data_IF_131639816713
#
_entry.id   IF_131639816713
#
_cell.length_a   1.000
_cell.length_b   1.000
_cell.length_c   1.000
_cell.angle_alpha   90.00
_cell.angle_beta   90.00
_cell.angle_gamma   90.00
#
_symmetry.space_group_name_H-M   'P 1'
#
loop_
_entity.id
_entity.type
_entity.pdbx_description
1 polymer ?
#
# COMPACT_ATOMS: atom_id res chain seq x y z
N UNK A 1 19.89 -19.96 -26.09
CA UNK A 1 19.04 -19.39 -25.13
C UNK A 1 18.88 -19.54 -23.34
N UNK A 2 19.61 -19.07 -22.98
CA UNK A 2 19.43 -19.24 -21.06
C UNK A 2 18.13 -19.36 -21.26
N UNK A 3 18.01 -20.25 -19.93
CA UNK A 3 16.71 -20.37 -19.31
C UNK A 3 16.50 -20.36 -18.05
N UNK A 4 15.43 -19.78 -17.46
CA UNK A 4 15.08 -19.63 -15.79
C UNK A 4 13.52 -20.46 -15.18
N UNK A 5 13.83 -20.51 -13.89
CA UNK A 5 12.61 -21.04 -13.24
C UNK A 5 11.77 -19.68 -12.53
N UNK A 6 10.39 -19.92 -13.25
CA UNK A 6 9.45 -19.11 -12.85
C UNK A 6 8.18 -19.86 -12.55
N UNK A 7 7.69 -19.07 -11.36
CA UNK A 7 5.86 -19.39 -11.13
C UNK A 7 4.94 -18.93 -11.91
N UNK A 8 4.30 -19.48 -12.72
CA UNK A 8 3.60 -19.64 -14.12
C UNK A 8 2.42 -19.50 -13.74
N UNK A 9 1.18 -19.20 -14.15
CA UNK A 9 0.33 -19.26 -13.74
C UNK A 9 -0.53 -19.73 -15.06
N UNK A 10 -1.58 -21.07 -15.33
CA UNK A 10 -2.10 -21.35 -15.91
C UNK A 10 -3.59 -21.46 -16.07
N UNK A 11 -4.11 -21.02 -17.15
CA UNK A 11 -5.77 -21.20 -16.72
C UNK A 11 -6.12 -22.54 -16.70
N UNK A 12 -7.86 -22.41 -16.01
CA UNK A 12 -8.58 -21.24 -15.82
C UNK A 12 -8.56 -20.88 -14.21
N UNK A 13 -7.91 -21.95 -13.59
CA UNK A 13 -8.22 -21.08 -11.88
C UNK A 13 -7.07 -22.25 -10.66
N UNK A 14 -6.54 -22.04 -10.02
CA UNK A 14 -5.83 -22.67 -8.75
C UNK A 14 -4.69 -23.67 -9.58
N UNK A 15 -4.08 -23.05 -10.86
CA UNK A 15 -3.10 -23.71 -11.10
C UNK A 15 -1.90 -22.87 -11.63
N UNK A 16 -0.90 -23.16 -10.87
CA UNK A 16 0.35 -22.50 -10.69
C UNK A 16 1.37 -23.19 -10.85
N UNK A 17 2.73 -23.12 -11.47
CA UNK A 17 3.46 -24.70 -11.93
C UNK A 17 4.69 -23.48 -12.05
N UNK A 18 5.63 -24.23 -11.37
CA UNK A 18 6.96 -23.86 -11.16
C UNK A 18 7.60 -24.28 -12.55
N UNK A 19 8.13 -23.63 -13.68
CA UNK A 19 8.62 -24.13 -14.71
C UNK A 19 9.89 -23.52 -15.03
N UNK A 20 10.80 -23.92 -16.22
CA UNK A 20 11.81 -23.85 -16.76
C UNK A 20 11.37 -22.53 -18.08
N UNK A 21 11.63 -21.41 -18.24
CA UNK A 21 11.27 -20.78 -19.33
C UNK A 21 13.03 -19.41 -19.88
N UNK A 22 12.61 -19.17 -20.73
CA UNK A 22 13.56 -18.50 -21.60
C UNK A 22 13.58 -16.94 -20.49
N UNK A 23 15.14 -17.09 -20.08
CA UNK A 23 15.49 -15.40 -19.92
C UNK A 23 14.82 -14.22 -20.93
N UNK A 24 14.41 -13.42 -20.45
CA UNK A 24 13.70 -12.17 -20.66
C UNK A 24 14.92 -10.91 -21.05
N UNK A 25 14.36 -10.72 -22.53
CA UNK A 25 15.46 -9.85 -23.11
C UNK A 25 14.75 -8.24 -23.35
N UNK A 26 16.02 -7.12 -23.56
CA UNK A 26 15.56 -5.58 -23.41
C UNK A 26 15.08 -5.63 -24.96
N UNK A 27 13.30 -5.10 -25.42
CA UNK A 27 12.52 -5.41 -25.45
C UNK A 27 12.71 -3.70 -26.66
N UNK A 28 12.50 -2.52 -25.47
CA UNK A 28 12.67 -1.43 -25.97
C UNK A 28 13.85 -0.95 -25.20
N UNK A 29 14.59 0.16 -26.03
CA UNK A 29 15.33 1.42 -25.17
C UNK A 29 15.09 1.58 -24.19
N UNK A 30 14.35 1.26 -23.31
CA UNK A 30 13.85 1.93 -21.82
C UNK A 30 13.91 1.19 -20.67
N UNK A 31 14.17 -0.02 -21.06
CA UNK A 31 14.09 -1.19 -20.40
C UNK A 31 14.92 -2.19 -19.52
N UNK A 32 14.93 -2.24 -18.58
CA UNK A 32 16.03 -3.35 -17.99
C UNK A 32 15.66 -4.70 -17.77
N UNK A 33 16.69 -5.21 -17.37
CA UNK A 33 16.48 -6.68 -17.04
C UNK A 33 17.30 -6.87 -15.25
N UNK A 34 16.27 -7.56 -14.11
CA UNK A 34 16.46 -7.40 -12.76
C UNK A 34 16.76 -8.95 -12.83
N UNK A 35 17.92 -9.28 -12.17
CA UNK A 35 18.07 -10.35 -11.80
C UNK A 35 17.20 -10.23 -10.67
N UNK A 36 16.17 -11.17 -10.32
CA UNK A 36 15.43 -11.36 -8.58
C UNK A 36 16.02 -11.67 -7.46
N UNK A 37 16.26 -10.99 -6.82
CA UNK A 37 16.25 -11.47 -5.44
C UNK A 37 15.75 -11.66 -3.93
N UNK A 38 14.31 -11.59 -4.56
CA UNK A 38 13.67 -11.68 -3.55
C UNK A 38 12.00 -11.37 -4.91
N UNK A 39 10.96 -12.16 -3.92
CA UNK A 39 9.68 -11.74 -5.12
C UNK A 39 8.46 -12.12 -3.82
N UNK A 40 7.61 -11.48 -4.06
CA UNK A 40 5.86 -11.44 -2.36
C UNK A 40 4.90 -12.12 -3.15
N UNK A 41 4.06 -13.29 -2.58
CA UNK A 41 3.07 -13.55 -2.63
C UNK A 41 2.04 -12.30 -2.06
N UNK A 42 1.17 -12.02 -2.91
CA UNK A 42 0.10 -10.70 -2.15
C UNK A 42 -1.34 -11.58 -2.47
N UNK A 43 -2.05 -10.80 -1.87
CA UNK A 43 -3.54 -11.61 -1.99
C UNK A 43 -4.48 -11.08 -3.48
N UNK A 44 -3.55 -10.28 -4.20
CA UNK A 44 -4.36 -9.67 -5.13
C UNK A 44 -3.55 -11.44 -6.22
N UNK A 45 -2.66 -11.48 -6.53
CA UNK A 45 -2.26 -12.60 -6.90
C UNK A 45 -3.46 -13.87 -7.09
N UNK A 46 -4.17 -14.06 -5.81
CA UNK A 46 -5.12 -14.74 -5.45
C UNK A 46 -6.43 -14.57 -6.64
N UNK A 47 -7.28 -13.54 -6.86
CA UNK A 47 -7.87 -13.61 -7.52
C UNK A 47 -7.89 -13.85 -9.26
N UNK A 48 -6.61 -13.77 -9.71
CA UNK A 48 -6.56 -14.51 -10.52
C UNK A 48 -6.29 -16.07 -10.13
N UNK A 49 -5.58 -16.44 -9.20
CA UNK A 49 -5.50 -17.98 -9.30
C UNK A 49 -6.84 -18.61 -8.64
N UNK A 50 -8.12 -17.83 -8.04
CA UNK A 50 -8.99 -18.37 -7.68
C UNK A 50 -9.85 -18.16 -9.00
N UNK A 51 -9.42 -17.31 -10.40
CA UNK A 51 -10.51 -17.43 -11.56
C UNK A 51 -11.60 -16.15 -11.15
N UNK A 52 -11.60 -15.09 -10.71
CA UNK A 52 -12.59 -14.60 -10.25
C UNK A 52 -11.71 -13.21 -10.98
N UNK A 53 -10.66 -13.32 -11.65
CA UNK A 53 -10.44 -12.39 -13.15
C UNK A 53 -10.17 -13.59 -13.63
N UNK A 54 -10.70 -13.38 -15.07
CA UNK A 54 -10.81 -14.68 -15.60
C UNK A 54 -9.51 -13.76 -16.61
N UNK A 55 -8.08 -15.00 -16.30
CA UNK A 55 -7.07 -14.35 -17.60
C UNK A 55 -6.91 -15.53 -18.37
N UNK A 56 -7.21 -15.67 -20.18
CA UNK A 56 -7.01 -16.76 -20.47
C UNK A 56 -5.91 -17.00 -20.87
N UNK A 57 -4.70 -15.97 -20.61
CA UNK A 57 -3.26 -16.28 -21.11
C UNK A 57 -2.10 -16.87 -19.98
N UNK A 58 -1.27 -18.02 -20.36
CA UNK A 58 -0.16 -17.89 -19.05
C UNK A 58 0.86 -17.20 -19.22
N UNK A 59 0.78 -17.09 -18.25
CA UNK A 59 1.97 -16.04 -17.75
C UNK A 59 3.16 -16.14 -16.67
N UNK A 60 3.94 -15.02 -16.40
CA UNK A 60 4.62 -15.55 -15.28
C UNK A 60 4.12 -14.28 -14.14
N UNK A 61 3.81 -15.15 -12.90
CA UNK A 61 3.10 -14.32 -11.77
C UNK A 61 3.72 -13.17 -10.36
N UNK A 62 3.26 -12.58 -10.21
CA UNK A 62 3.89 -11.80 -9.05
C UNK A 62 4.57 -10.05 -9.48
N UNK A 63 3.52 -9.53 -8.51
CA UNK A 63 3.66 -8.09 -9.35
C UNK A 63 4.76 -7.51 -7.98
N UNK A 64 5.43 -8.33 -6.69
CA UNK A 64 6.36 -7.52 -5.84
C UNK A 64 7.40 -8.28 -6.10
N UNK A 65 8.89 -7.40 -6.68
CA UNK A 65 9.51 -7.78 -6.83
C UNK A 65 10.92 -6.95 -6.15
N UNK A 66 12.47 -7.24 -5.74
CA UNK A 66 13.24 -6.62 -5.58
C UNK A 66 14.50 -7.43 -6.42
N UNK A 67 15.70 -6.59 -6.79
CA UNK A 67 16.99 -7.40 -7.05
C UNK A 67 17.95 -6.56 -7.42
N UNK A 68 18.69 -7.20 -8.58
CA UNK A 68 20.12 -6.63 -9.31
C UNK A 68 19.62 -5.91 -10.75
N UNK A 69 20.04 -5.04 -10.96
CA UNK A 69 19.97 -4.69 -12.69
C UNK A 69 20.99 -5.49 -13.33
N UNK A 70 20.83 -6.44 -14.18
CA UNK A 70 21.63 -6.91 -15.22
C UNK A 70 22.04 -6.59 -16.27
N UNK A 71 20.77 -6.18 -16.63
CA UNK A 71 20.86 -5.39 -18.42
C UNK A 71 20.17 -4.20 -18.73
N UNK A 72 20.76 -2.99 -19.18
CA UNK A 72 20.12 -1.82 -19.38
C UNK A 72 19.98 -1.89 -21.09
N UNK A 73 18.47 -1.25 -21.46
CA UNK A 73 18.81 -0.88 -22.92
C UNK A 73 19.34 0.30 -23.33
N UNK A 74 19.29 1.10 -24.32
CA UNK A 74 20.46 2.10 -25.43
C UNK A 74 20.03 3.32 -24.55
N UNK A 75 18.63 3.51 -23.95
CA UNK A 75 18.44 4.80 -23.28
C UNK A 75 18.87 5.13 -21.89
N UNK A 76 20.10 4.60 -21.52
CA UNK A 76 20.59 4.86 -19.88
C UNK A 76 22.15 5.92 -20.22
N UNK A 77 22.40 5.92 -19.21
CA UNK A 77 23.93 6.72 -19.31
C UNK A 77 23.90 8.31 -19.10
N UNK A 78 25.12 9.30 -18.72
CA UNK A 78 24.76 10.24 -18.31
C UNK A 78 24.50 11.59 -19.03
N UNK A 79 24.05 11.06 -19.94
CA UNK A 79 23.87 12.22 -21.21
C UNK A 79 21.70 11.48 -21.54
N UNK A 80 21.22 10.64 -20.82
CA UNK A 80 19.69 10.01 -20.71
C UNK A 80 18.88 10.85 -20.43
N UNK A 81 19.17 11.80 -19.29
CA UNK A 81 18.33 12.73 -18.81
C UNK A 81 18.35 14.00 -19.49
N UNK A 82 19.25 14.46 -20.34
CA UNK A 82 19.64 16.21 -20.63
C UNK A 82 18.73 15.87 -22.15
N UNK A 83 17.89 15.29 -22.63
CA UNK A 83 17.15 14.65 -24.18
C UNK A 83 15.89 15.06 -24.02
N UNK A 84 15.33 15.04 -23.05
CA UNK A 84 13.93 15.75 -22.99
C UNK A 84 13.67 16.08 -21.55
N UNK A 85 13.40 17.32 -21.59
CA UNK A 85 12.44 18.41 -20.30
C UNK A 85 11.72 17.27 -19.59
N UNK A 86 12.14 16.78 -18.33
CA UNK A 86 10.96 16.34 -17.16
C UNK A 86 11.46 14.49 -17.65
N UNK A 87 12.53 14.24 -18.64
CA UNK A 87 12.70 13.08 -17.60
C UNK A 87 13.13 12.20 -17.04
N UNK A 88 12.89 11.53 -15.97
CA UNK A 88 13.51 11.12 -14.82
C UNK A 88 15.23 10.73 -14.49
N UNK A 89 15.62 11.32 -13.68
CA UNK A 89 17.04 11.34 -12.98
C UNK A 89 17.66 9.78 -13.20
N UNK A 90 16.77 8.85 -13.46
CA UNK A 90 17.16 7.49 -13.10
C UNK A 90 17.89 7.03 -14.36
N UNK A 91 17.19 7.74 -15.42
CA UNK A 91 17.73 7.18 -16.53
C UNK A 91 19.41 7.38 -16.51
N UNK A 92 19.82 8.89 -16.09
CA UNK A 92 20.89 9.10 -16.28
C UNK A 92 22.29 8.07 -15.07
N UNK A 93 21.31 7.20 -14.04
CA UNK A 93 21.95 7.32 -12.52
C UNK A 93 22.11 5.42 -12.75
N UNK A 94 21.54 5.01 -12.91
CA UNK A 94 21.00 3.79 -13.08
C UNK A 94 22.18 3.05 -13.98
N UNK A 95 22.83 2.24 -13.33
CA UNK A 95 23.89 1.03 -13.60
C UNK A 95 23.62 -0.38 -13.36
N UNK A 96 24.11 -1.42 -14.13
CA UNK A 96 24.71 -2.84 -13.87
C UNK A 96 25.01 -2.32 -13.01
N UNK A 97 24.44 -3.69 -11.78
CA UNK A 97 24.99 -4.03 -10.69
C UNK A 97 23.84 -3.56 -9.55
N UNK A 98 23.37 -1.99 -10.01
CA UNK A 98 22.39 -1.33 -9.02
C UNK A 98 21.31 -2.22 -8.13
N UNK A 99 20.84 -2.54 -7.60
CA UNK A 99 19.94 -2.87 -6.35
C UNK A 99 18.58 -2.43 -6.16
N UNK A 100 18.08 -2.77 -6.56
CA UNK A 100 16.61 -1.98 -7.18
C UNK A 100 15.47 -2.59 -6.17
N UNK A 101 13.98 -1.83 -6.09
CA UNK A 101 12.81 -2.09 -6.12
C UNK A 101 12.04 -1.87 -6.93
N UNK A 102 11.18 -2.79 -7.25
CA UNK A 102 10.26 -1.89 -8.12
C UNK A 102 8.65 -1.89 -7.58
N UNK A 103 8.05 -0.91 -7.74
CA UNK A 103 6.81 -0.53 -7.25
C UNK A 103 5.67 -1.79 -8.56
N UNK A 104 4.72 -2.08 -8.01
CA UNK A 104 3.43 -3.22 -8.91
C UNK A 104 3.59 -3.01 -9.93
N UNK A 105 3.44 -1.65 -10.45
CA UNK A 105 3.07 -1.23 -11.99
C UNK A 105 4.53 -0.61 -12.63
N UNK A 106 4.36 -0.72 -13.95
CA UNK A 106 5.27 0.74 -14.75
C UNK A 106 4.74 1.49 -14.60
N UNK A 107 5.99 2.56 -14.48
CA UNK A 107 5.65 4.40 -14.49
C UNK A 107 6.40 4.62 -15.37
N UNK A 108 5.98 5.45 -16.67
CA UNK A 108 7.00 6.19 -17.43
C UNK A 108 7.66 7.01 -16.62
N UNK A 109 7.21 8.34 -15.70
CA UNK A 109 8.05 9.41 -14.99
C UNK A 109 7.71 10.37 -15.74
N UNK A 110 7.14 10.05 -16.87
CA UNK A 110 7.04 11.49 -17.57
C UNK A 110 5.70 12.72 -18.26
N UNK A 111 4.66 11.70 -18.00
CA UNK A 111 3.63 12.18 -18.41
C UNK A 111 3.08 12.76 -17.33
N UNK A 112 1.94 13.56 -17.60
CA UNK A 112 1.61 14.61 -16.69
C UNK A 112 1.13 13.67 -15.56
N UNK A 113 -0.04 12.52 -15.72
CA UNK A 113 -0.24 11.61 -14.63
C UNK A 113 0.97 11.49 -13.16
N UNK A 114 2.04 11.24 -14.05
CA UNK A 114 3.37 10.76 -13.17
C UNK A 114 4.02 11.82 -12.62
N UNK A 115 3.81 12.95 -13.09
CA UNK A 115 4.67 14.35 -12.54
C UNK A 115 3.87 14.51 -11.52
N UNK A 116 2.41 14.80 -11.65
CA UNK A 116 1.31 15.14 -10.19
C UNK A 116 1.57 13.89 -9.32
N UNK A 117 2.69 12.27 -9.80
CA UNK A 117 2.42 11.94 -8.52
C UNK A 117 1.28 10.49 -8.24
N UNK A 118 0.55 10.78 -9.31
CA UNK A 118 -0.71 9.61 -9.40
C UNK A 118 -0.17 8.18 -10.41
N UNK A 119 0.87 8.13 -9.93
CA UNK A 119 1.92 6.82 -10.48
C UNK A 119 0.98 5.77 -10.90
N UNK A 120 -0.05 5.31 -9.52
CA UNK A 120 -0.62 3.70 -9.92
C UNK A 120 -1.58 4.41 -11.41
N UNK A 121 -1.93 5.03 -12.04
CA UNK A 121 -2.51 5.10 -13.19
C UNK A 121 -1.41 5.62 -14.51
N UNK A 122 -0.66 5.61 -14.61
CA UNK A 122 -0.05 5.77 -15.44
C UNK A 122 -0.68 5.29 -17.16
N UNK A 123 -0.86 6.48 -18.06
CA UNK A 123 -1.47 5.64 -19.21
C UNK A 123 -0.58 4.66 -20.08
N UNK A 124 1.09 4.64 -19.72
CA UNK A 124 1.88 3.83 -20.56
C UNK A 124 2.07 2.49 -19.16
N UNK A 125 1.55 2.53 -18.82
CA UNK A 125 1.82 1.76 -17.08
C UNK A 125 1.54 0.17 -17.73
N UNK A 126 1.92 -0.81 -16.78
CA UNK A 126 1.57 -2.21 -16.96
C UNK A 126 1.99 -2.96 -15.75
N UNK A 127 1.06 -3.67 -15.36
CA UNK A 127 0.75 -4.53 -13.93
C UNK A 127 1.61 -5.54 -14.52
N UNK A 128 2.69 -5.37 -13.91
CA UNK A 128 3.53 -7.16 -13.31
C UNK A 128 3.18 -7.88 -13.02
N UNK A 129 2.94 -9.31 -13.62
CA UNK A 129 2.25 -10.58 -13.18
C UNK A 129 0.89 -10.76 -13.49
N UNK A 130 1.18 -9.67 -15.22
CA UNK A 130 -0.37 -9.74 -15.89
C UNK A 130 0.12 -10.54 -17.40
N UNK A 131 -1.25 -10.35 -18.18
CA UNK A 131 -0.90 -11.07 -19.12
C UNK A 131 -0.80 -10.05 -20.25
N UNK A 132 -0.22 -8.97 -20.14
CA UNK A 132 0.55 -7.95 -20.64
C UNK A 132 2.40 -7.78 -20.27
N UNK A 133 2.41 -8.16 -19.03
CA UNK A 133 3.60 -7.97 -18.33
C UNK A 133 3.82 -9.20 -17.27
N UNK A 134 5.07 -10.40 -17.94
CA UNK A 134 5.22 -10.64 -16.86
C UNK A 134 6.23 -10.49 -15.73
N UNK A 135 5.57 -10.98 -14.94
CA UNK A 135 5.70 -10.92 -13.44
C UNK A 135 7.16 -11.07 -12.63
N UNK A 136 7.31 -11.11 -11.74
CA UNK A 136 8.60 -10.98 -10.87
C UNK A 136 8.65 -11.98 -10.00
N UNK A 137 8.02 -13.13 -9.89
CA UNK A 137 8.01 -14.17 -8.95
C UNK A 137 8.79 -15.45 -10.49
N UNK A 138 10.30 -14.96 -10.72
CA UNK A 138 10.95 -15.91 -11.43
C UNK A 138 12.53 -15.10 -11.12
N UNK A 139 13.59 -15.98 -12.35
CA UNK A 139 14.95 -15.58 -11.63
C UNK A 139 15.29 -14.30 -12.19
N UNK A 140 14.38 -13.86 -13.36
CA UNK A 140 14.65 -12.39 -13.76
C UNK A 140 13.47 -11.80 -14.47
N UNK A 141 13.09 -10.90 -14.51
CA UNK A 141 12.22 -9.96 -15.17
C UNK A 141 12.84 -8.51 -15.98
N UNK A 142 11.94 -8.56 -16.61
CA UNK A 142 12.06 -7.19 -17.72
C UNK A 142 10.98 -6.41 -17.28
N UNK A 143 11.90 -5.12 -16.99
CA UNK A 143 11.21 -3.73 -16.54
C UNK A 143 11.09 -2.62 -17.67
N UNK A 144 9.77 -2.13 -18.09
CA UNK A 144 9.85 -1.45 -19.05
C UNK A 144 10.07 -0.31 -18.31
N UNK A 145 10.42 0.69 -18.98
CA UNK A 145 10.85 2.24 -18.55
C UNK A 145 11.05 2.18 -17.12
N UNK A 146 12.46 1.63 -17.14
CA UNK A 146 12.77 0.96 -15.53
C UNK A 146 13.84 2.13 -15.06
N UNK A 147 13.60 3.68 -15.99
CA UNK A 147 14.08 4.83 -15.19
C UNK A 147 12.51 5.83 -14.45
N UNK A 148 11.78 5.02 -15.12
CA UNK A 148 10.43 5.79 -14.87
C UNK A 148 9.90 4.95 -13.81
N UNK A 149 10.31 3.76 -13.46
CA UNK A 149 9.59 2.75 -12.76
C UNK A 149 10.34 2.49 -11.39
N UNK A 150 11.85 2.21 -11.27
CA UNK A 150 12.35 1.63 -10.55
C UNK A 150 12.77 2.55 -9.33
N UNK A 151 13.01 2.42 -8.39
CA UNK A 151 13.74 2.37 -6.79
C UNK A 151 15.03 2.49 -7.02
N UNK A 152 16.04 3.39 -7.00
CA UNK A 152 17.75 2.60 -6.82
C UNK A 152 18.12 2.63 -4.93
N UNK A 153 18.57 1.57 -4.66
CA UNK A 153 18.35 1.24 -3.38
C UNK A 153 20.29 1.42 -2.98
N UNK A 154 21.33 1.80 -4.26
CA UNK A 154 22.64 1.66 -4.40
C UNK A 154 22.99 2.83 -4.41
N UNK A 155 21.61 3.63 -4.70
CA UNK A 155 22.02 5.59 -4.99
C UNK A 155 20.45 5.88 -4.73
N UNK A 156 20.20 5.80 -3.34
CA UNK A 156 19.30 6.87 -2.59
C UNK A 156 19.10 8.16 -2.75
N UNK A 157 20.04 8.86 -3.49
CA UNK A 157 20.24 10.57 -3.59
C UNK A 157 19.00 10.90 -4.74
N UNK A 158 18.16 9.75 -5.80
CA UNK A 158 17.60 10.30 -6.24
C UNK A 158 16.16 10.22 -5.70
N UNK A 159 16.16 9.66 -4.48
CA UNK A 159 14.57 9.71 -3.98
C UNK A 159 14.59 10.34 -2.52
N UNK A 160 15.82 10.56 -2.25
CA UNK A 160 16.00 10.65 -0.48
C UNK A 160 15.95 11.50 -0.34
N UNK A 161 15.79 12.99 -1.15
CA UNK A 161 15.15 14.23 -1.59
C UNK A 161 13.40 14.34 -1.16
N UNK A 162 12.85 13.44 -1.30
CA UNK A 162 11.16 13.46 -1.23
C UNK A 162 10.82 13.10 0.52
N UNK A 163 11.77 13.02 1.04
CA UNK A 163 11.86 12.18 2.92
C UNK A 163 11.61 13.54 3.31
N UNK A 164 10.93 13.57 5.01
CA UNK A 164 10.12 14.41 5.54
C UNK A 164 11.14 15.21 5.77
N UNK A 165 11.02 16.43 6.33
CA UNK A 165 12.40 17.26 7.24
C UNK A 165 12.83 16.96 7.74
N UNK A 166 12.16 16.24 9.47
CA UNK A 166 12.27 15.41 10.30
C UNK A 166 13.37 14.38 9.64
N UNK A 167 13.58 14.09 8.96
CA UNK A 167 14.81 13.29 8.41
C UNK A 167 16.26 13.46 7.64
N UNK A 168 16.42 15.11 7.82
CA UNK A 168 17.25 15.66 6.80
C UNK A 168 18.55 14.96 7.41
N UNK A 169 18.87 14.72 9.00
CA UNK A 169 20.34 14.29 9.20
C UNK A 169 20.67 12.87 9.21
N UNK A 170 19.30 12.07 8.04
CA UNK A 170 19.87 10.70 8.21
C UNK A 170 20.38 10.16 7.04
N UNK A 171 21.69 9.33 7.31
CA UNK A 171 22.44 8.69 6.32
C UNK A 171 21.31 7.43 5.80
N UNK A 172 21.10 7.73 4.73
CA UNK A 172 20.00 6.53 4.08
C UNK A 172 20.94 5.45 3.38
N UNK A 173 21.87 5.65 2.92
CA UNK A 173 22.33 4.85 2.38
C UNK A 173 23.36 3.92 4.07
N UNK A 174 23.69 4.12 4.98
CA UNK A 174 23.82 3.71 5.98
C UNK A 174 22.91 2.78 7.22
N UNK A 175 21.24 3.79 6.74
CA UNK A 175 20.28 2.51 6.85
C UNK A 175 19.77 1.42 5.96
N UNK A 176 19.98 1.89 4.82
CA UNK A 176 19.95 0.71 4.14
C UNK A 176 20.90 -0.76 4.24
N UNK A 177 21.95 -0.07 4.25
CA UNK A 177 22.73 -1.13 4.94
C UNK A 177 22.51 -2.17 5.81
N UNK A 178 21.59 -1.72 6.67
CA UNK A 178 21.19 -2.52 7.84
C UNK A 178 19.83 -2.99 7.86
N UNK A 179 18.60 -2.96 6.84
CA UNK A 179 17.62 -3.39 6.72
C UNK A 179 17.64 -3.87 5.56
N UNK A 180 16.70 -5.40 6.47
CA UNK A 180 17.20 -6.51 5.46
C UNK A 180 16.32 -6.32 4.07
N UNK A 181 16.80 -7.36 3.38
CA UNK A 181 15.82 -7.15 1.59
C UNK A 181 14.27 -7.70 1.74
N UNK A 182 14.35 -8.50 3.08
CA UNK A 182 12.81 -8.87 3.43
C UNK A 182 12.05 -8.18 3.31
N UNK A 183 12.64 -6.76 4.55
CA UNK A 183 11.39 -5.72 4.89
C UNK A 183 11.63 -4.92 3.43
N UNK A 184 13.26 -4.61 2.60
CA UNK A 184 12.66 -3.35 1.45
C UNK A 184 11.48 -4.07 0.42
N UNK A 185 11.65 -5.30 0.32
CA UNK A 185 10.58 -5.96 -0.82
C UNK A 185 9.71 -5.24 -0.21
N UNK A 186 8.72 -5.16 0.71
CA UNK A 186 7.45 -4.48 1.25
C UNK A 186 7.16 -3.10 0.74
N UNK A 187 8.26 -2.74 0.41
CA UNK A 187 8.24 -1.27 -0.43
C UNK A 187 7.54 -1.13 -1.83
N UNK A 188 8.05 -2.46 -2.36
CA UNK A 188 7.15 -2.92 -3.78
C UNK A 188 5.45 -2.17 -3.89
N UNK A 189 5.19 -2.66 -3.20
CA UNK A 189 3.31 -2.64 -3.12
C UNK A 189 2.74 -2.50 -1.34
N UNK A 190 3.13 -3.61 -0.72
CA UNK A 190 1.83 -4.06 0.56
C UNK A 190 2.07 -2.50 1.60
N UNK A 191 3.30 -2.57 1.71
CA UNK A 191 3.97 -0.44 2.56
C UNK A 191 3.47 0.43 2.13
N UNK A 192 3.59 0.41 0.77
CA UNK A 192 2.65 2.34 0.02
C UNK A 192 1.45 1.82 0.06
N UNK A 193 0.88 1.24 -0.34
CA UNK A 193 -0.38 0.87 0.07
C UNK A 193 -1.86 0.96 1.50
N UNK A 194 -0.18 0.30 2.28
CA UNK A 194 -0.96 0.74 3.40
C UNK A 194 -0.73 2.16 4.09
N UNK A 195 0.09 2.73 3.74
CA UNK A 195 0.73 4.20 3.78
C UNK A 195 -0.55 4.91 3.22
N UNK A 196 -0.62 4.62 1.85
CA UNK A 196 -1.50 5.02 0.78
C UNK A 196 -3.02 5.51 1.67
N UNK A 197 -3.87 4.45 1.84
CA UNK A 197 -4.62 4.05 2.56
C UNK A 197 -4.75 5.29 3.67
N UNK A 198 -4.24 5.30 5.04
CA UNK A 198 -4.19 5.91 5.97
C UNK A 198 -3.82 7.26 5.48
N UNK A 199 -3.00 7.50 4.64
CA UNK A 199 -3.05 9.21 4.07
C UNK A 199 -4.33 9.76 3.34
N UNK A 200 -4.85 9.02 2.58
CA UNK A 200 -5.90 9.49 1.91
C UNK A 200 -7.33 10.09 2.80
N UNK A 201 -7.74 8.88 3.87
CA UNK A 201 -7.86 8.94 4.84
C UNK A 201 -7.67 10.30 5.44
N UNK A 202 -6.88 10.36 6.23
CA UNK A 202 -6.88 11.08 6.60
C UNK A 202 -6.25 12.64 6.35
N UNK A 203 -6.41 12.61 5.04
CA UNK A 203 -6.32 14.11 4.55
C UNK A 203 -7.31 14.14 3.90
N UNK A 204 -8.48 14.09 3.97
CA UNK A 204 -9.89 13.85 3.20
C UNK A 204 -10.62 15.16 4.02
N UNK A 205 -11.35 15.83 3.19
CA UNK A 205 -11.87 17.33 3.96
C UNK A 205 -12.66 16.67 4.75
N UNK A 206 -13.24 15.93 5.07
CA UNK A 206 -14.33 15.82 6.15
C UNK A 206 -13.73 15.43 7.16
N UNK A 207 -12.77 14.81 7.24
CA UNK A 207 -11.60 14.50 8.47
C UNK A 207 -10.94 15.71 9.13
N UNK A 208 -10.70 16.84 8.34
CA UNK A 208 -10.55 18.05 8.81
C UNK A 208 -10.73 18.74 9.97
N UNK A 209 -12.33 18.49 10.66
CA UNK A 209 -13.06 18.93 11.54
C UNK A 209 -11.71 18.56 13.02
N UNK A 210 -11.86 17.36 13.00
CA UNK A 210 -11.36 16.25 14.20
C UNK A 210 -10.18 16.44 14.06
N UNK A 211 -9.17 16.57 12.83
CA UNK A 211 -8.07 16.83 12.80
C UNK A 211 -7.52 18.36 13.35
N UNK A 212 -8.09 19.59 12.96
CA UNK A 212 -7.83 20.89 13.48
C UNK A 212 -8.25 21.13 14.42
N UNK A 213 -9.82 20.71 15.42
CA UNK A 213 -10.32 20.94 15.86
C UNK A 213 -11.33 22.06 15.77
N UNK A 214 -11.21 22.58 14.21
CA UNK A 214 -12.20 23.58 14.21
C UNK A 214 -13.76 23.10 13.33
N UNK A 215 -14.44 23.76 13.56
CA UNK A 215 -16.39 23.46 12.91
C UNK A 215 -15.88 23.18 10.69
N UNK A 216 -16.95 22.53 10.31
CA UNK A 216 -16.76 23.36 8.56
C UNK A 216 -17.77 24.61 8.72
N UNK A 217 -17.61 24.91 7.52
CA UNK A 217 -16.09 24.79 6.42
C UNK A 217 -14.78 25.45 6.84
N UNK A 218 -14.95 25.92 8.35
CA UNK A 218 -13.07 26.42 8.92
C UNK A 218 -12.47 25.61 8.80
N UNK A 219 -12.71 24.53 9.21
CA UNK A 219 -11.46 23.16 9.10
C UNK A 219 -10.43 23.32 7.97
N UNK A 220 -11.55 23.86 6.78
CA UNK A 220 -10.98 23.34 5.12
C UNK A 220 -9.75 24.83 4.89
N UNK A 221 -9.82 25.78 5.76
CA UNK A 221 -9.17 27.12 5.64
C UNK A 221 -7.80 26.74 6.16
N UNK A 222 -6.57 26.61 4.57
CA UNK A 222 -5.21 26.54 5.58
C UNK A 222 -4.85 27.73 5.87
N UNK A 223 -5.17 29.05 5.50
CA UNK A 223 -4.80 30.42 6.19
C UNK A 223 -5.62 31.42 6.44
N UNK A 224 -5.33 31.59 8.01
CA UNK A 224 -6.54 32.63 8.26
C UNK A 224 -6.58 33.83 7.81
N UNK A 225 -5.60 34.52 7.18
CA UNK A 225 -5.53 35.44 6.20
C UNK A 225 -6.42 35.41 4.88
N UNK A 226 -6.81 34.17 4.49
CA UNK A 226 -7.32 34.06 3.16
C UNK A 226 -9.22 34.09 3.83
N UNK A 227 -9.52 34.76 4.83
CA UNK A 227 -10.98 35.04 5.02
C UNK A 227 -11.68 35.64 3.18
N UNK A 228 -11.79 35.01 2.85
CA UNK A 228 -13.07 35.17 1.71
C UNK A 228 -14.43 34.45 2.19
N UNK A 229 -13.90 33.61 3.00
CA UNK A 229 -15.35 33.18 3.50
C UNK A 229 -15.65 33.44 5.07
N UNK A 230 -16.40 34.99 4.88
CA UNK A 230 -16.95 35.45 6.01
C UNK A 230 -17.60 34.63 7.19
N UNK A 231 -16.81 34.49 8.21
CA UNK A 231 -17.35 33.40 9.47
C UNK A 231 -19.21 34.42 9.53
N UNK A 232 -20.15 33.08 9.24
CA UNK A 232 -21.20 33.73 9.41
C UNK A 232 -21.58 34.50 10.66
N UNK A 233 -22.05 35.74 10.35
CA UNK A 233 -22.41 36.86 10.89
C UNK A 233 -23.05 36.64 12.55
N UNK A 234 -23.65 35.33 12.89
CA UNK A 234 -24.17 35.20 13.85
C UNK A 234 -23.34 35.21 15.01
N UNK A 235 -23.25 35.76 16.36
CA UNK A 235 -22.57 36.42 17.12
C UNK A 235 -22.61 35.05 18.66
N UNK A 236 -23.49 33.50 17.69
CA UNK A 236 -22.88 32.43 18.97
C UNK A 236 -21.37 32.95 19.40
N UNK A 237 -21.25 32.63 20.71
CA UNK A 237 -19.58 32.91 20.63
C UNK A 237 -19.19 31.59 20.71
N UNK A 238 -19.43 30.04 20.25
CA UNK A 238 -19.60 28.56 20.51
C UNK A 238 -19.40 28.14 18.90
N UNK A 239 -18.79 28.82 18.34
CA UNK A 239 -19.00 28.07 16.54
C UNK A 239 -17.36 27.62 16.17
N UNK A 240 -16.61 27.76 16.93
CA UNK A 240 -15.33 27.82 15.93
C UNK A 240 -14.06 26.64 16.35
N UNK A 241 -14.03 26.03 18.31
CA UNK A 241 -13.38 24.99 18.65
C UNK A 241 -14.71 24.11 19.03
N UNK A 242 -13.85 22.73 18.60
CA UNK A 242 -14.40 21.70 19.14
C UNK A 242 -13.49 20.82 20.36
N UNK A 243 -14.80 20.48 21.09
CA UNK A 243 -13.98 19.94 22.31
C UNK A 243 -13.35 18.11 21.85
N UNK A 244 -12.22 17.92 22.67
CA UNK A 244 -11.73 16.89 23.17
C UNK A 244 -12.62 15.63 22.55
N UNK A 245 -13.86 15.52 22.97
CA UNK A 245 -15.25 14.23 22.35
C UNK A 245 -15.54 14.75 21.19
N UNK A 246 -15.41 15.62 20.75
CA UNK A 246 -16.07 16.20 19.32
C UNK A 246 -14.65 15.28 18.21
N UNK A 247 -13.67 15.37 18.62
CA UNK A 247 -12.70 15.40 17.85
C UNK A 247 -11.93 13.83 18.20
N UNK A 248 -12.60 12.96 18.84
CA UNK A 248 -12.64 11.23 18.84
C UNK A 248 -12.83 10.94 17.45
N UNK A 249 -11.60 10.34 17.11
CA UNK A 249 -12.08 9.53 15.77
C UNK A 249 -12.19 8.06 16.29
N UNK A 250 -13.10 7.86 15.80
CA UNK A 250 -13.77 6.67 15.72
C UNK A 250 -13.42 6.04 14.32
N UNK A 251 -12.34 5.14 14.06
CA UNK A 251 -12.38 4.57 12.37
C UNK A 251 -12.48 2.83 12.76
N UNK A 252 -13.30 2.68 11.46
CA UNK A 252 -12.94 0.89 11.14
C UNK A 252 -11.95 0.86 10.25
N UNK A 253 -11.26 -0.65 10.38
CA UNK A 253 -10.14 -0.93 9.19
C UNK A 253 -10.90 -2.28 8.85
N UNK A 254 -11.57 -2.81 7.74
CA UNK A 254 -11.79 -4.10 7.36
C UNK A 254 -10.96 -4.58 6.19
N UNK A 255 -10.26 -5.48 6.81
CA UNK A 255 -9.64 -6.79 6.47
C UNK A 255 -8.02 -6.30 6.76
N UNK A 256 -7.63 -7.36 7.73
CA UNK A 256 -6.38 -7.57 8.34
C UNK A 256 -5.54 -8.64 7.51
N UNK A 257 -5.69 -8.77 6.05
CA UNK A 257 -4.11 -9.21 5.51
C UNK A 257 -3.27 -7.75 5.53
N UNK A 258 -2.22 -8.93 5.11
CA UNK A 258 -0.66 -7.84 5.23
C UNK A 258 -1.15 -6.52 4.73
N UNK A 259 -1.40 -6.05 3.37
CA UNK A 259 -2.20 -4.47 3.27
C UNK A 259 -3.07 -4.12 4.50
N UNK A 260 -3.95 -4.67 5.12
CA UNK A 260 -4.47 -3.74 6.17
C UNK A 260 -4.04 -3.85 7.40
N UNK A 261 -2.84 -4.98 7.97
CA UNK A 261 -1.64 -4.61 8.86
C UNK A 261 -0.65 -3.28 8.42
N UNK A 262 -0.55 -3.49 7.71
CA UNK A 262 0.23 -2.24 6.81
C UNK A 262 -0.58 -0.92 6.99
N UNK A 263 -1.95 -0.79 6.91
CA UNK A 263 -2.84 0.27 6.95
C UNK A 263 -3.20 0.77 8.45
N UNK A 264 -3.11 0.08 9.07
CA UNK A 264 -3.13 0.40 11.17
C UNK A 264 -2.11 0.35 11.49
N UNK A 265 -0.78 -0.38 10.71
CA UNK A 265 0.41 0.49 11.34
C UNK A 265 0.29 2.10 11.03
N UNK A 266 0.30 2.12 9.42
CA UNK A 266 0.49 3.85 9.17
C UNK A 266 -0.18 4.23 9.34
N UNK A 267 -2.18 3.95 9.97
CA UNK A 267 -2.91 4.98 10.24
C UNK A 267 -2.46 5.20 12.19
N UNK A 268 -1.98 4.12 12.75
CA UNK A 268 -1.64 4.69 14.20
C UNK A 268 -0.55 5.32 14.17
N UNK A 269 0.81 5.73 13.55
CA UNK A 269 1.82 6.25 13.65
C UNK A 269 1.41 7.35 13.47
N UNK A 270 0.85 7.85 12.13
CA UNK A 270 0.11 9.31 11.72
C UNK A 270 -1.10 9.87 13.20
N UNK A 271 -1.74 9.07 13.60
CA UNK A 271 -2.34 9.19 14.52
C UNK A 271 -1.57 9.52 16.01
N UNK A 272 -0.28 8.66 16.47
CA UNK A 272 0.39 9.22 17.33
C UNK A 272 1.39 10.20 17.56
N UNK A 273 1.72 10.49 16.42
CA UNK A 273 2.48 11.46 15.62
C UNK A 273 1.69 13.51 15.88
N UNK A 274 0.09 13.09 15.84
CA UNK A 274 -0.80 14.44 15.70
C UNK A 274 -0.80 14.78 17.21
N UNK A 275 -0.99 13.72 18.20
CA UNK A 275 -1.53 13.59 19.80
C UNK A 275 -3.00 13.04 19.68
N UNK A 276 -3.81 12.67 18.48
CA UNK A 276 -5.22 12.48 18.30
C UNK A 276 -5.61 11.68 19.37
N UNK A 277 -6.71 12.12 19.58
CA UNK A 277 -8.13 10.85 20.13
C UNK A 277 -8.49 9.96 19.36
N UNK A 278 -7.83 8.55 19.59
CA UNK A 278 -9.08 7.73 18.30
C UNK A 278 -9.68 6.77 19.19
N UNK A 279 -10.04 6.19 18.50
CA UNK A 279 -10.88 4.10 18.72
C UNK A 279 -10.76 3.69 17.33
N UNK A 280 -10.05 2.85 17.52
CA UNK A 280 -10.09 1.97 16.20
C UNK A 280 -10.00 0.40 16.16
N UNK A 281 -11.32 0.18 15.52
CA UNK A 281 -11.98 -1.42 15.27
C UNK A 281 -11.67 -2.12 14.22
N UNK A 282 -10.29 -2.74 14.33
CA UNK A 282 -9.52 -3.87 13.28
C UNK A 282 -10.50 -5.13 13.04
N UNK A 283 -10.85 -4.85 12.24
CA UNK A 283 -12.17 -6.18 11.33
C UNK A 283 -11.94 -7.46 10.39
N UNK A 284 -11.85 -8.68 10.74
CA UNK A 284 -11.28 -9.59 10.03
C UNK A 284 -12.32 -10.63 10.13
N UNK A 285 -12.72 -11.40 9.49
CA UNK A 285 -13.78 -12.85 9.41
C UNK A 285 -12.08 -13.98 9.92
N UNK A 286 -11.54 -14.12 9.88
CA UNK A 286 -10.35 -15.04 10.06
C UNK A 286 -9.87 -14.78 11.49
N UNK A 287 -10.17 -15.82 12.34
CA UNK A 287 -9.22 -15.74 13.31
C UNK A 287 -7.75 -15.36 13.85
N UNK A 288 -6.96 -15.73 12.76
CA UNK A 288 -5.72 -15.83 12.74
C UNK A 288 -5.04 -14.40 12.46
N UNK A 289 -5.63 -14.33 11.76
CA UNK A 289 -5.42 -12.58 11.01
C UNK A 289 -5.53 -11.77 12.48
N UNK A 290 -6.56 -11.46 13.17
CA UNK A 290 -7.30 -10.89 14.14
C UNK A 290 -6.56 -11.15 15.44
N UNK A 291 -5.37 -12.35 15.50
CA UNK A 291 -4.87 -12.42 16.63
C UNK A 291 -3.42 -12.06 16.00
N UNK A 292 -2.70 -12.05 14.85
CA UNK A 292 -2.00 -11.34 14.12
C UNK A 292 -2.10 -9.75 14.78
N UNK A 293 -2.75 -9.32 14.29
CA UNK A 293 -3.20 -7.72 14.10
C UNK A 293 -2.88 -7.52 15.96
N UNK A 294 -3.62 -8.10 16.85
CA UNK A 294 -3.42 -8.05 18.40
C UNK A 294 -2.27 -7.87 18.66
N UNK A 295 -1.14 -8.85 17.91
CA UNK A 295 0.57 -9.18 18.32
C UNK A 295 0.86 -7.88 17.87
N UNK A 296 0.70 -7.46 16.59
CA UNK A 296 1.42 -6.44 15.82
C UNK A 296 0.92 -4.73 16.76
N UNK A 297 -0.19 -4.68 17.26
CA UNK A 297 -0.38 -4.06 18.03
C UNK A 297 -0.02 -3.22 19.45
N UNK A 298 0.21 -4.96 20.12
CA UNK A 298 1.30 -4.75 21.05
C UNK A 298 2.20 -4.67 21.10
N UNK A 299 2.99 -5.30 19.94
CA UNK A 299 4.52 -4.86 19.62
C UNK A 299 4.81 -3.61 19.44
N UNK A 300 4.12 -2.61 18.46
CA UNK A 300 4.06 -1.11 18.48
C UNK A 300 3.74 -0.64 19.62
N UNK A 301 2.69 -0.69 21.01
CA UNK A 301 2.92 -0.49 22.27
C UNK A 301 4.03 -0.25 22.91
N UNK A 302 5.23 -1.36 22.92
CA UNK A 302 6.18 -1.27 23.30
C UNK A 302 7.03 -0.60 23.64
N UNK A 303 7.81 0.60 22.16
CA UNK A 303 8.60 1.49 22.53
C UNK A 303 8.24 2.68 23.11
N UNK A 304 7.83 2.58 24.31
CA UNK A 304 6.92 4.00 25.07
C UNK A 304 6.42 4.66 24.04
N UNK A 305 6.01 4.86 22.35
CA UNK A 305 5.96 5.71 22.07
C UNK A 305 4.39 5.01 21.02
N UNK A 306 3.46 4.35 22.32
CA UNK A 306 3.01 3.61 21.58
C UNK A 306 1.62 4.30 21.33
N UNK A 307 0.47 4.06 21.24
CA UNK A 307 -1.14 4.35 20.77
C UNK A 307 -1.20 4.92 21.97
N UNK A 308 -2.19 5.92 21.63
CA UNK A 308 -2.39 6.88 22.54
C UNK A 308 -4.37 6.90 22.34
N UNK A 309 -4.69 5.60 22.19
CA UNK A 309 -5.96 5.65 22.00
C UNK A 309 -6.56 4.56 22.17
N UNK A 310 -7.64 3.61 22.00
CA UNK A 310 -8.60 2.65 22.02
C UNK A 310 -8.08 1.61 20.54
N UNK A 311 -7.54 0.49 21.16
CA UNK A 311 -7.46 -0.29 19.82
C UNK A 311 -7.92 -2.22 19.56
N UNK A 312 -8.85 -1.78 19.34
CA UNK A 312 -9.74 -3.56 19.49
C UNK A 312 -10.15 -4.04 18.03
N UNK A 313 -9.96 -5.17 18.39
CA UNK A 313 -9.73 -6.57 17.16
C UNK A 313 -10.70 -7.00 17.08
N UNK A 314 -11.79 -7.04 16.21
CA UNK A 314 -13.03 -8.02 15.95
C UNK A 314 -13.66 -8.84 15.55
N UNK A 315 -14.35 -9.70 15.43
CA UNK A 315 -15.21 -10.12 14.38
C UNK A 315 -16.35 -9.12 13.64
N UNK A 316 -17.14 -9.27 12.37
CA UNK A 316 -17.50 -8.21 12.16
C UNK A 316 -18.92 -8.02 13.17
N UNK A 317 -19.72 -8.92 13.67
CA UNK A 317 -20.92 -8.58 14.53
C UNK A 317 -20.60 -7.93 15.88
N UNK A 318 -19.29 -8.49 16.12
CA UNK A 318 -18.61 -8.00 17.44
C UNK A 318 -18.46 -6.54 16.96
N UNK A 319 -18.04 -6.17 15.89
CA UNK A 319 -17.46 -5.12 15.54
C UNK A 319 -18.85 -3.79 15.15
N UNK A 320 -19.89 -4.20 14.95
CA UNK A 320 -21.34 -3.17 14.79
C UNK A 320 -21.80 -3.01 16.27
N UNK A 321 -21.78 -3.91 16.85
CA UNK A 321 -21.94 -3.53 18.90
C UNK A 321 -21.06 -2.39 19.37
N UNK A 322 -19.33 -3.23 18.61
CA UNK A 322 -18.65 -2.11 19.43
C UNK A 322 -19.52 -0.40 18.72
N UNK A 323 -18.88 -0.46 17.70
CA UNK A 323 -19.78 0.93 17.02
C UNK A 323 -20.53 1.27 17.46
N UNK A 324 -22.03 0.79 17.71
CA UNK A 324 -23.36 0.76 18.31
C UNK A 324 -23.24 1.65 19.79
N UNK A 325 -22.30 0.73 20.43
CA UNK A 325 -21.63 1.27 21.83
C UNK A 325 -21.00 2.21 21.98
N UNK A 326 -19.93 2.99 21.65
CA UNK A 326 -18.99 3.46 21.34
C UNK A 326 -18.89 4.48 21.11
N UNK A 327 -20.42 4.88 20.20
CA UNK A 327 -21.09 6.02 19.13
C UNK A 327 -22.04 6.11 19.64
N UNK A 328 -22.95 6.01 20.31
CA UNK A 328 -24.20 5.83 20.77
C UNK A 328 -25.20 6.04 19.40
N UNK A 329 -24.85 4.82 18.28
CA UNK A 329 -25.39 4.47 17.20
C UNK A 329 -25.27 5.81 15.86
N UNK A 330 -24.33 6.81 16.54
CA UNK A 330 -23.74 7.51 15.06
C UNK A 330 -23.04 7.05 14.02
N UNK A 331 -21.90 6.23 14.39
CA UNK A 331 -21.26 5.14 13.30
C UNK A 331 -19.36 6.18 13.51
N UNK A 332 -19.28 5.30 13.06
CA UNK A 332 -17.78 5.91 12.77
C UNK A 332 -17.26 6.84 11.76
N UNK A 333 -16.39 7.74 11.89
CA UNK A 333 -15.71 9.14 11.45
C UNK A 333 -15.69 8.44 10.37
N UNK A 334 -14.77 7.13 10.06
CA UNK A 334 -14.26 6.94 8.59
C UNK A 334 -13.99 5.30 8.50
N UNK A 335 -14.05 4.75 7.27
CA UNK A 335 -14.15 3.01 7.20
C UNK A 335 -12.38 3.12 6.07
N UNK A 336 -11.37 2.76 7.01
CA UNK A 336 -10.48 1.45 5.76
C UNK A 336 -11.13 0.21 5.33
N UNK A 337 -11.62 0.44 3.92
CA UNK A 337 -11.61 -1.20 3.46
C UNK A 337 -10.81 -1.92 2.39
N UNK A 338 -9.65 -2.78 3.28
CA UNK A 338 -8.55 -3.26 1.80
C UNK A 338 -9.05 -4.77 1.68
N UNK A 339 -10.48 -5.14 1.65
CA UNK A 339 -10.61 -6.64 0.99
C UNK A 339 -10.89 -6.42 -0.68
N UNK A 340 -11.60 -5.47 -0.84
CA UNK A 340 -12.40 -5.19 -2.21
C UNK A 340 -13.44 -6.01 -2.92
N UNK A 341 -14.16 -6.69 -1.51
CA UNK A 341 -15.49 -7.33 -2.44
C UNK A 341 -17.40 -6.82 -1.58
N UNK A 342 -17.96 -7.10 -2.09
CA UNK A 342 -19.27 -6.45 -1.74
C UNK A 342 -19.64 -6.58 -0.63
N UNK A 343 -19.86 -7.46 0.52
CA UNK A 343 -19.72 -8.23 2.21
C UNK A 343 -19.03 -6.64 2.76
N UNK A 344 -17.54 -6.70 2.39
CA UNK A 344 -16.55 -5.59 3.17
C UNK A 344 -17.34 -4.02 2.67
N UNK A 345 -18.24 -3.61 1.58
CA UNK A 345 -18.20 -2.20 1.06
C UNK A 345 -19.44 -2.43 1.97
N UNK A 346 -20.39 -2.97 1.88
CA UNK A 346 -21.85 -3.14 2.86
C UNK A 346 -21.42 -2.86 4.17
N UNK A 347 -20.99 -3.82 4.91
CA UNK A 347 -20.18 -3.65 6.76
C UNK A 347 -19.91 -2.37 6.35
N UNK A 348 -18.75 -1.70 5.50
CA UNK A 348 -18.16 -0.38 5.79
C UNK A 348 -19.34 0.49 5.68
N UNK A 349 -20.55 0.66 4.80
CA UNK A 349 -21.57 1.35 4.65
C UNK A 349 -22.61 1.76 5.85
N UNK A 350 -22.40 -0.20 6.67
CA UNK A 350 -23.34 0.04 8.10
C UNK A 350 -22.66 1.04 9.13
N UNK A 351 -21.41 1.03 9.09
CA UNK A 351 -20.41 1.24 10.46
C UNK A 351 -20.27 2.73 10.10
N UNK A 352 -20.28 3.37 9.00
CA UNK A 352 -19.56 4.67 8.66
C UNK A 352 -20.92 5.77 8.95
N UNK A 353 -20.76 6.56 9.56
CA UNK A 353 -21.48 7.61 9.79
C UNK A 353 -22.03 8.86 8.87
N UNK A 354 -23.32 9.70 9.21
CA UNK A 354 -23.41 10.47 8.22
C UNK A 354 -22.48 11.40 7.90
N UNK A 355 -21.42 12.09 7.01
CA UNK A 355 -20.83 12.32 6.33
C UNK A 355 -19.28 12.08 6.84
N UNK A 356 -19.67 10.58 7.06
CA UNK A 356 -18.22 10.04 6.93
C UNK A 356 -17.28 10.21 5.75
N UNK A 357 -16.10 8.86 5.87
CA UNK A 357 -15.40 8.87 4.85
C UNK A 357 -15.12 7.54 4.65
N UNK A 358 -15.41 6.64 3.13
CA UNK A 358 -14.68 5.23 2.94
C UNK A 358 -13.76 5.49 2.33
N UNK A 359 -12.68 5.33 2.53
CA UNK A 359 -11.45 4.35 1.86
C UNK A 359 -10.97 3.54 1.32
N UNK A 360 -11.22 3.01 0.22
CA UNK A 360 -11.64 2.03 -0.37
C UNK A 360 -9.85 1.04 -0.97
N UNK A 361 -9.00 0.55 -0.88
CA UNK A 361 -8.10 0.24 -1.80
C UNK A 361 -7.73 -1.29 -1.80
N UNK A 362 -8.80 -2.06 -1.34
CA UNK A 362 -9.09 -3.47 -2.12
C UNK A 362 -9.13 -3.28 -3.40
N UNK A 363 -8.86 -4.69 -4.11
CA UNK A 363 -8.98 -5.38 -5.51
C UNK A 363 -10.36 -5.78 -6.04
N UNK A 364 -11.22 -4.41 -6.49
CA UNK A 364 -12.79 -5.06 -6.89
C UNK A 364 -12.81 -5.42 -8.02
N UNK A 365 -13.08 -7.11 -7.55
CA UNK A 365 -13.02 -8.07 -8.28
C UNK A 365 -14.68 -7.65 -9.29
N UNK A 366 -16.10 -7.80 -8.64
CA UNK A 366 -16.99 -7.39 -8.48
C UNK A 366 -17.48 -6.59 -9.65
N UNK A 367 -18.86 -6.74 -10.00
CA UNK A 367 -19.10 -5.43 -11.06
C UNK A 367 -20.33 -4.74 -10.39
N UNK A 368 -20.10 -3.24 -9.90
CA UNK A 368 -20.96 -2.53 -9.05
C UNK A 368 -20.52 -2.50 -7.81
N UNK A 369 -21.03 -1.44 -7.05
CA UNK A 369 -20.95 -1.30 -5.36
C UNK A 369 -22.57 -1.84 -5.17
N UNK A 370 -22.40 -2.07 -3.77
CA UNK A 370 -23.57 -2.70 -2.99
C UNK A 370 -24.30 -1.75 -2.41
N UNK A 371 -24.48 -0.41 -2.98
CA UNK A 371 -25.18 0.65 -2.51
C UNK A 371 -26.23 1.48 -3.41
N UNK A 372 -27.09 2.15 -3.70
CA UNK A 372 -27.86 3.02 -4.65
C UNK A 372 -27.43 4.72 -4.07
N UNK A 373 -27.28 5.69 -5.29
CA UNK A 373 -27.13 6.91 -5.22
C UNK A 373 -28.18 7.50 -4.32
N UNK A 374 -29.18 7.20 -4.00
CA UNK A 374 -30.10 7.55 -2.72
C UNK A 374 -29.52 7.13 -1.26
N UNK A 375 -29.05 6.38 -1.17
CA UNK A 375 -28.40 5.69 0.25
C UNK A 375 -26.46 6.46 0.78
N UNK A 376 -26.07 7.00 -0.53
CA UNK A 376 -25.02 7.48 -0.42
C UNK A 376 -25.20 9.42 -0.25
N UNK A 377 -26.33 9.77 -1.14
CA UNK A 377 -26.89 10.90 -0.43
C UNK A 377 -27.86 11.33 0.54
N UNK A 378 -28.70 10.18 1.04
CA UNK A 378 -28.88 9.79 2.39
C UNK A 378 -27.83 10.45 3.67
N UNK A 379 -26.76 9.55 3.53
CA UNK A 379 -25.43 10.03 4.16
C UNK A 379 -24.53 10.92 4.06
N UNK A 380 -24.50 11.32 2.81
CA UNK A 380 -23.21 12.40 2.66
C UNK A 380 -21.95 11.56 2.80
N UNK A 381 -22.27 10.91 2.42
CA UNK A 381 -20.62 9.83 2.33
C UNK A 381 -20.02 10.38 1.14
N UNK A 382 -18.43 10.28 1.49
CA UNK A 382 -17.23 10.16 0.49
C UNK A 382 -16.97 8.89 0.02
N UNK A 383 -16.62 8.55 -0.99
CA UNK A 383 -15.95 6.68 -1.38
C UNK A 383 -14.84 7.56 -1.95
N UNK A 384 -13.58 7.21 -1.15
CA UNK A 384 -12.41 6.89 -1.93
C UNK A 384 -11.98 5.46 -2.32
N UNK A 385 -12.22 5.15 -3.79
CA UNK A 385 -11.74 3.98 -4.07
C UNK A 385 -10.33 4.42 -4.91
N UNK A 386 -9.25 3.50 -5.00
CA UNK A 386 -7.98 3.26 -5.82
C UNK A 386 -7.03 2.16 -6.14
N UNK A 387 -6.31 2.40 -6.55
CA UNK A 387 -4.66 1.92 -6.76
C UNK A 387 -3.89 2.46 -6.11
N UNK A 388 -3.13 2.22 -5.48
CA UNK A 388 -2.24 3.21 -4.86
C UNK A 388 -0.93 3.21 -5.65
N UNK A 389 -0.58 4.95 -5.93
CA UNK A 389 0.51 5.26 -6.94
C UNK A 389 1.90 5.11 -6.30
N UNK A 390 1.73 3.24 -6.11
CA UNK A 390 3.23 2.74 -5.25
C UNK A 390 4.72 3.66 -4.96
N UNK A 391 5.10 3.86 -6.62
CA UNK A 391 6.01 5.06 -6.68
C UNK A 391 6.34 6.11 -6.10
N UNK A 392 5.11 7.13 -6.04
CA UNK A 392 5.05 8.17 -5.15
C UNK A 392 5.09 8.00 -3.40
N UNK A 393 4.48 6.99 -3.13
CA UNK A 393 4.10 6.97 -1.64
C UNK A 393 5.44 5.90 -1.38
N UNK A 394 6.71 5.66 -2.06
CA UNK A 394 7.76 5.26 -1.78
C UNK A 394 8.68 5.87 -0.29
N UNK A 395 8.85 7.16 -0.50
CA UNK A 395 9.87 8.25 0.39
C UNK A 395 8.64 7.66 1.95
N UNK A 396 7.58 7.66 1.75
CA UNK A 396 6.71 7.57 3.40
C UNK A 396 6.43 6.40 3.80
N UNK A 397 6.47 5.75 3.01
CA UNK A 397 6.62 4.14 3.35
C UNK A 397 7.90 3.69 3.66
N UNK A 398 8.70 4.40 2.92
CA UNK A 398 10.31 3.68 3.62
C UNK A 398 10.28 4.65 5.19
N UNK A 399 10.08 5.84 5.87
CA UNK A 399 10.07 6.09 6.68
C UNK A 399 9.53 5.08 7.58
N UNK A 400 7.91 5.06 7.57
CA UNK A 400 7.62 3.96 7.98
C UNK A 400 8.40 2.98 8.37
N UNK A 401 8.99 2.15 7.30
CA UNK A 401 9.58 0.83 7.65
C UNK A 401 10.57 0.87 8.38
N UNK A 402 11.36 1.99 8.38
CA UNK A 402 12.75 2.48 9.24
C UNK A 402 12.31 2.08 10.34
N UNK A 403 11.13 3.20 10.93
CA UNK A 403 10.44 3.16 12.48
C UNK A 403 10.11 2.06 12.94
N UNK A 404 9.18 1.83 12.20
CA UNK A 404 8.70 0.10 12.61
C UNK A 404 9.33 -1.52 11.94
N UNK A 405 10.76 -1.57 12.33
CA UNK A 405 11.34 -2.43 12.05
C UNK A 405 11.04 -4.22 13.39
N UNK A 406 10.38 -3.46 13.93
CA UNK A 406 9.20 -4.41 15.18
C UNK A 406 8.01 -5.21 14.37
N UNK A 407 7.54 -4.15 14.05
CA UNK A 407 6.54 -5.41 12.47
C UNK A 407 7.09 -5.52 10.99
N UNK A 408 8.01 -4.92 10.38
CA UNK A 408 8.50 -5.09 9.28
C UNK A 408 10.25 -5.78 9.35
N UNK A 409 10.76 -5.60 9.94
CA UNK A 409 12.14 -6.02 9.88
C UNK A 409 12.52 -7.35 9.87
N UNK A 410 11.34 -8.02 10.73
CA UNK A 410 11.65 -9.74 11.21
C UNK A 410 10.87 -10.57 10.40
N UNK A 411 11.14 -12.02 10.05
CA UNK A 411 10.71 -12.68 8.85
C UNK A 411 10.06 -14.23 10.30
N UNK A 412 8.79 -14.50 10.94
CA UNK A 412 8.44 -15.69 11.30
C UNK A 412 8.31 -15.36 12.59
N UNK A 413 8.38 -13.80 12.99
CA UNK A 413 7.89 -13.49 14.61
C UNK A 413 6.50 -13.62 14.44
N UNK A 414 6.02 -13.04 16.22
CA UNK A 414 4.63 -13.33 15.86
C UNK A 414 4.25 -12.02 15.81
N UNK A 415 4.91 -10.54 15.93
CA UNK A 415 4.52 -9.46 15.47
C UNK A 415 4.81 -9.26 14.01
N UNK A 416 5.80 -10.08 13.32
CA UNK A 416 6.55 -10.02 12.12
C UNK A 416 5.36 -9.98 11.08
N UNK A 417 5.10 -8.94 10.12
CA UNK A 417 4.43 -9.05 8.79
C UNK A 417 4.75 -10.20 7.55
N UNK A 418 6.12 -10.39 7.98
CA UNK A 418 6.45 -11.71 7.05
C UNK A 418 6.72 -13.32 7.53
N UNK A 419 5.98 -13.87 7.08
CA UNK A 419 5.67 -15.39 7.95
C UNK A 419 6.89 -15.70 7.53
N UNK A 420 7.87 -16.31 6.38
CA UNK A 420 8.70 -16.60 5.36
C UNK A 420 8.81 -16.87 3.69
N UNK A 421 10.12 -17.11 4.18
CA UNK A 421 10.98 -16.83 2.81
C UNK A 421 11.29 -18.32 2.62
N UNK A 422 10.83 -18.41 1.30
CA UNK A 422 10.78 -20.16 0.61
C UNK A 422 11.85 -19.75 -0.94
N UNK A 423 11.85 -21.12 -0.86
CA UNK A 423 12.53 -21.65 -2.55
C UNK A 423 11.42 -21.28 -3.38
N UNK A 424 11.55 -20.89 -4.67
CA UNK A 424 10.64 -20.65 -5.42
C UNK A 424 9.73 -21.99 -5.80
N UNK A 425 10.48 -23.33 -5.95
CA UNK A 425 10.47 -24.29 -6.63
C UNK A 425 9.24 -24.36 -5.56
N UNK A 426 8.65 -23.89 -4.07
CA UNK A 426 7.69 -23.96 -3.32
C UNK A 426 6.01 -23.57 -3.29
N UNK A 427 6.62 -22.29 -5.01
CA UNK A 427 5.22 -21.56 -5.32
C UNK A 427 3.76 -22.37 -5.23
N UNK A 428 3.75 -23.17 -5.84
CA UNK A 428 2.33 -23.90 -5.82
C UNK A 428 2.03 -24.43 -4.76
N UNK A 429 2.80 -24.91 -3.70
CA UNK A 429 2.15 -25.21 -2.94
C UNK A 429 1.99 -24.05 -1.72
N UNK A 430 2.62 -22.66 -1.88
CA UNK A 430 2.28 -21.81 -1.12
C UNK A 430 1.06 -20.72 -1.02
N UNK A 431 0.57 -20.68 -2.92
CA UNK A 431 -0.48 -20.19 -2.94
C UNK A 431 -1.58 -21.35 -2.66
N UNK A 432 -1.16 -22.34 -2.62
CA UNK A 432 -2.54 -23.40 -2.22
C UNK A 432 -2.46 -22.79 -0.77
N UNK A 433 -1.76 -22.79 0.09
CA UNK A 433 -1.43 -22.27 1.55
C UNK A 433 -2.13 -20.84 2.11
N UNK A 434 -1.65 -19.83 1.15
CA UNK A 434 -1.82 -18.89 1.39
C UNK A 434 -3.60 -18.25 0.70
N UNK A 435 -3.86 -18.97 0.15
CA UNK A 435 -5.38 -18.65 -0.30
C UNK A 435 -6.02 -20.29 0.95
N UNK A 436 -6.06 -20.50 1.96
CA UNK A 436 -6.73 -21.08 2.53
C UNK A 436 -6.22 -20.53 3.60
N UNK A 437 -5.68 -19.38 3.99
CA UNK A 437 -5.18 -18.68 5.10
C UNK A 437 -4.07 -19.62 6.33
N UNK A 438 -3.97 -20.64 5.83
CA UNK A 438 -2.88 -21.66 6.75
C UNK A 438 -1.27 -20.43 6.78
N UNK A 439 -0.59 -19.73 5.79
CA UNK A 439 0.29 -18.57 5.77
C UNK A 439 -0.02 -17.07 5.87
N UNK A 440 0.83 -16.70 6.08
CA UNK A 440 0.53 -15.23 6.17
C UNK A 440 1.53 -14.55 4.78
N UNK A 441 2.08 -13.40 4.84
CA UNK A 441 3.14 -12.79 4.21
C UNK A 441 4.14 -13.95 3.35
N UNK A 442 4.30 -14.75 2.21
CA UNK A 442 5.30 -15.33 1.72
C UNK A 442 6.17 -14.44 0.37
N UNK A 443 7.56 -14.54 1.10
CA UNK A 443 8.61 -14.22 0.12
C UNK A 443 9.56 -15.21 -0.53
N UNK A 444 9.63 -15.53 -2.23
CA UNK A 444 10.16 -16.46 -2.75
C UNK A 444 11.71 -15.75 -3.07
N UNK A 445 12.79 -16.71 -2.62
CA UNK A 445 14.02 -16.66 -3.24
C UNK A 445 14.31 -17.17 -4.63
N UNK A 446 14.55 -17.39 -5.31
CA UNK A 446 14.14 -17.73 -6.76
C UNK A 446 15.89 -18.49 -6.83
N UNK A 447 16.95 -18.31 -5.80
CA UNK A 447 18.21 -18.79 -6.18
C UNK A 447 18.62 -19.97 -5.17
N UNK A 448 17.55 -20.08 -3.87
CA UNK A 448 17.67 -20.97 -2.93
C UNK A 448 17.69 -22.68 -3.41
#
# INVERSE_FOLDING_TARGET
>A
MSSMLAARWHPPSFDIRVESVPVPEIEEPDDAIVKVTLAGLCGSDLHVYRGQIAVPKIHISGHEFMGEVVKLGANYGPNAAQSTSGRPGLYATLNVGDKVVAPFTVNCGECHVCRVGYTGRCPFGALFGSPKLDGGQAQYVRVPKAGGTLYNLSSPASWSSALSTSSTNLDVSALLSKIADSSLLLLSDILPTGVFAATQLLSHPKMQPMLKGLTWPASLISDPNQSHVAAPSDTSPNTSTLTADDRMLTIAIIGLGPVGICASVALLDALAQRGLPYRIIAIDLNESRREKAKKVYAAIGSDGKGPHGNFVVLGPDEAKQAVQTWTGGIGCTSVLEVVGNHSALSLAYELVRAFGVITSVGVHAPKGVPYTGQQLYDKNISLDFGRCPARAMFPMAFELLVKRQDVFGQVGTESSLIDRVVDIGQATEMYRAFEKGEVGKVLFDPWK
#
